data_IF_056214731695
#
_entry.id   IF_056214731695
#
_cell.length_a   1.000
_cell.length_b   1.000
_cell.length_c   1.000
_cell.angle_alpha   90.00
_cell.angle_beta   90.00
_cell.angle_gamma   90.00
#
_symmetry.space_group_name_H-M   'P 1'
#
loop_
_entity.id
_entity.type
_entity.pdbx_description
1 polymer ?
#
# COMPACT_ATOMS: atom_id res chain seq x y z
N UNK A 1 18.46 19.46 -19.42
CA UNK A 1 17.33 18.57 -20.20
C UNK A 1 16.21 18.61 -19.81
N UNK A 2 16.15 19.63 -20.73
CA UNK A 2 14.34 19.95 -20.95
C UNK A 2 13.27 19.14 -20.89
N UNK A 3 12.38 18.93 -19.51
CA UNK A 3 11.40 18.23 -19.86
C UNK A 3 10.40 18.37 -20.49
N UNK A 4 9.53 18.07 -21.80
CA UNK A 4 8.22 18.74 -21.96
C UNK A 4 7.53 18.79 -20.91
N UNK A 5 6.73 20.08 -20.77
CA UNK A 5 5.69 20.54 -19.71
C UNK A 5 4.61 20.21 -20.85
N UNK A 6 3.60 19.83 -19.66
CA UNK A 6 2.41 19.59 -20.19
C UNK A 6 1.45 20.39 -18.75
N UNK A 7 0.53 21.14 -19.42
CA UNK A 7 -0.52 21.96 -18.18
C UNK A 7 -1.73 20.51 -18.33
N UNK A 8 -1.88 20.32 -17.04
CA UNK A 8 -3.56 19.70 -16.77
C UNK A 8 -4.52 20.80 -15.97
N UNK A 9 -5.28 20.68 -15.99
CA UNK A 9 -6.73 21.09 -15.28
C UNK A 9 -7.00 19.78 -14.10
N UNK A 10 -7.17 20.38 -13.41
CA UNK A 10 -7.62 19.05 -11.97
C UNK A 10 -8.58 19.80 -11.02
N UNK A 11 -9.71 18.88 -10.57
CA UNK A 11 -10.61 19.46 -9.57
C UNK A 11 -9.56 19.84 -8.51
N UNK A 12 -10.21 20.56 -7.29
CA UNK A 12 -9.32 21.70 -6.19
C UNK A 12 -9.45 20.04 -5.75
N UNK A 13 -10.49 19.05 -4.81
CA UNK A 13 -9.98 18.34 -4.48
C UNK A 13 -8.88 16.98 -4.37
N UNK A 14 -9.19 17.01 -5.85
CA UNK A 14 -8.05 16.22 -6.48
C UNK A 14 -5.95 16.57 -6.69
N UNK A 15 -6.07 18.31 -6.15
CA UNK A 15 -5.18 19.10 -6.01
C UNK A 15 -4.52 18.98 -4.60
N UNK A 16 -5.49 18.73 -3.35
CA UNK A 16 -5.69 19.08 -2.46
C UNK A 16 -5.08 17.49 -2.01
N UNK A 17 -5.53 16.48 -2.41
CA UNK A 17 -5.16 15.18 -2.02
C UNK A 17 -3.84 14.58 -2.97
N UNK A 18 -3.36 15.21 -3.58
CA UNK A 18 -2.01 15.22 -4.35
C UNK A 18 -1.34 15.93 -3.47
N UNK A 19 -1.39 17.46 -3.28
CA UNK A 19 -0.47 18.05 -2.11
C UNK A 19 -0.74 17.45 -0.91
N UNK A 20 -1.58 16.86 -0.33
CA UNK A 20 -1.14 16.48 1.05
C UNK A 20 -0.04 15.08 0.93
N UNK A 21 -0.14 14.62 -0.23
CA UNK A 21 0.73 13.30 -0.22
C UNK A 21 2.25 13.41 -1.22
N UNK A 22 2.16 14.74 -1.58
CA UNK A 22 3.87 15.62 -1.83
C UNK A 22 4.81 15.57 -0.79
N UNK A 23 5.91 14.73 -0.58
CA UNK A 23 7.21 15.06 -0.01
C UNK A 23 7.34 16.43 -0.19
N UNK A 24 8.01 16.68 1.51
CA UNK A 24 8.79 18.25 1.39
C UNK A 24 9.87 18.70 0.27
N UNK A 25 10.52 17.97 -0.25
CA UNK A 25 11.40 18.48 -1.57
C UNK A 25 11.05 18.01 -2.76
N UNK A 26 10.15 17.14 -2.96
CA UNK A 26 9.28 16.48 -3.81
C UNK A 26 8.71 17.42 -4.98
N UNK A 27 9.18 17.34 -6.59
CA UNK A 27 7.81 18.53 -7.21
C UNK A 27 6.55 17.77 -7.73
N UNK A 28 5.89 18.28 -7.45
CA UNK A 28 4.50 17.53 -7.87
C UNK A 28 4.57 16.77 -9.24
N UNK A 29 5.40 16.97 -10.35
CA UNK A 29 5.40 15.74 -11.02
C UNK A 29 6.65 14.48 -10.86
N UNK A 30 6.96 14.71 -9.88
CA UNK A 30 7.73 13.77 -9.20
C UNK A 30 6.96 12.81 -8.29
N UNK A 31 6.20 13.36 -7.42
CA UNK A 31 4.75 12.61 -6.71
C UNK A 31 3.75 12.04 -7.36
N UNK A 32 3.48 12.66 -8.56
CA UNK A 32 2.52 11.98 -9.63
C UNK A 32 3.51 10.74 -10.39
N UNK A 33 4.52 10.77 -10.88
CA UNK A 33 5.09 9.30 -11.48
C UNK A 33 5.50 8.72 -9.95
N UNK A 34 5.69 8.98 -8.60
CA UNK A 34 6.09 7.47 -7.92
C UNK A 34 4.59 7.48 -7.61
N UNK A 35 3.58 7.89 -7.59
CA UNK A 35 2.05 7.50 -7.02
C UNK A 35 1.34 6.71 -8.02
N UNK A 36 2.08 6.87 -9.85
CA UNK A 36 1.51 5.80 -10.73
C UNK A 36 2.42 5.29 -10.96
N UNK A 37 3.55 5.21 -9.97
CA UNK A 37 4.52 4.70 -10.75
C UNK A 37 3.66 2.80 -10.24
N UNK A 38 3.77 1.96 -11.52
CA UNK A 38 3.43 0.90 -11.24
C UNK A 38 4.33 -0.44 -11.17
N UNK A 39 4.34 -0.81 -9.85
CA UNK A 39 4.68 -1.55 -9.38
C UNK A 39 4.73 -2.78 -9.51
N UNK A 40 5.20 -3.90 -10.67
CA UNK A 40 5.15 -4.87 -10.96
C UNK A 40 5.31 -5.84 -9.77
N UNK A 41 3.94 -6.48 -9.29
CA UNK A 41 4.35 -7.37 -8.05
C UNK A 41 5.41 -8.55 -8.32
N UNK A 42 5.27 -8.94 -9.42
CA UNK A 42 6.64 -9.90 -10.32
C UNK A 42 7.68 -9.33 -9.94
N UNK A 43 8.24 -8.17 -9.95
CA UNK A 43 9.33 -7.67 -9.27
C UNK A 43 9.71 -8.07 -7.89
N UNK A 44 9.03 -8.74 -7.34
CA UNK A 44 9.32 -8.89 -5.92
C UNK A 44 9.60 -10.17 -5.84
N UNK A 45 8.71 -11.14 -6.67
CA UNK A 45 9.08 -12.47 -7.17
C UNK A 45 10.51 -12.76 -6.48
N UNK A 46 10.88 -13.96 -5.61
CA UNK A 46 11.74 -14.58 -5.49
C UNK A 46 12.86 -13.67 -4.38
N UNK A 47 12.33 -12.28 -3.64
CA UNK A 47 12.53 -11.30 -2.36
C UNK A 47 12.60 -12.38 -0.90
N UNK A 48 11.79 -13.15 -1.06
CA UNK A 48 11.98 -14.32 0.03
C UNK A 48 12.36 -15.84 -0.30
N UNK A 49 13.33 -16.50 1.11
CA UNK A 49 13.41 -17.70 0.59
C UNK A 49 11.99 -18.27 1.04
N UNK A 50 12.35 -19.90 0.69
CA UNK A 50 11.15 -20.29 1.11
C UNK A 50 10.59 -20.78 2.31
N UNK A 51 11.43 -20.70 3.55
CA UNK A 51 11.80 -20.55 5.26
C UNK A 51 10.69 -19.74 5.67
N UNK A 52 11.50 -18.23 5.12
CA UNK A 52 11.16 -16.90 5.30
C UNK A 52 9.08 -16.74 4.56
N UNK A 53 8.50 -17.53 3.56
CA UNK A 53 7.85 -17.26 2.92
C UNK A 53 6.68 -17.95 3.62
N UNK A 54 7.63 -19.69 4.21
CA UNK A 54 6.56 -20.37 5.10
C UNK A 54 6.18 -19.87 6.95
N UNK A 55 7.56 -19.10 7.05
CA UNK A 55 7.23 -18.48 8.16
C UNK A 55 5.87 -17.51 8.39
N UNK A 56 6.38 -16.57 7.31
CA UNK A 56 5.29 -15.58 7.23
C UNK A 56 3.40 -16.22 6.96
N UNK A 57 3.69 -17.42 6.17
CA UNK A 57 2.52 -17.75 5.65
C UNK A 57 1.87 -18.10 6.91
N UNK A 58 2.74 -18.93 8.24
CA UNK A 58 2.57 -19.65 9.31
C UNK A 58 1.67 -18.34 10.25
N UNK A 59 2.66 -17.56 10.40
CA UNK A 59 2.68 -15.97 11.55
C UNK A 59 0.31 -15.81 11.07
N UNK A 60 0.39 -15.54 9.27
CA UNK A 60 -0.87 -14.98 9.05
C UNK A 60 -2.02 -16.12 9.39
N UNK A 61 -1.42 -17.33 9.71
CA UNK A 61 -2.96 -18.05 9.82
C UNK A 61 -2.89 -18.07 11.21
N UNK A 62 -1.68 -18.20 12.20
CA UNK A 62 -2.14 -17.92 13.84
C UNK A 62 -2.68 -16.85 13.58
N UNK A 63 -2.26 -16.01 13.45
CA UNK A 63 -2.84 -14.68 13.49
C UNK A 63 -4.51 -14.16 13.18
N UNK A 64 -4.66 -15.42 11.79
CA UNK A 64 -6.65 -15.35 11.58
C UNK A 64 -6.81 -16.05 12.75
N UNK A 65 -6.78 -17.28 12.90
CA UNK A 65 -7.26 -18.61 13.97
C UNK A 65 -7.29 -17.32 15.47
N UNK A 66 -6.17 -17.06 15.85
CA UNK A 66 -6.92 -15.76 17.08
C UNK A 66 -7.74 -15.06 16.79
N UNK A 67 -7.83 -14.45 15.51
CA UNK A 67 -8.86 -13.72 15.63
C UNK A 67 -9.79 -14.19 15.34
N UNK A 68 -10.37 -14.92 14.29
CA UNK A 68 -11.53 -15.75 14.76
C UNK A 68 -11.74 -16.23 16.15
N UNK A 69 -11.22 -17.07 17.03
CA UNK A 69 -11.56 -17.76 18.58
C UNK A 69 -12.05 -15.93 18.94
N UNK A 70 -11.16 -14.86 18.69
CA UNK A 70 -11.36 -13.64 19.46
C UNK A 70 -13.12 -13.59 19.18
N UNK A 71 -13.45 -13.48 18.02
CA UNK A 71 -14.58 -13.17 17.43
C UNK A 71 -15.63 -13.47 17.89
N UNK A 72 -15.71 -15.11 17.77
CA UNK A 72 -16.63 -16.68 18.65
C UNK A 72 -16.62 -16.23 20.20
N UNK A 73 -15.78 -15.87 21.08
CA UNK A 73 -15.46 -15.43 22.52
C UNK A 73 -16.70 -14.45 22.38
N UNK A 74 -16.15 -13.33 21.96
CA UNK A 74 -17.22 -12.24 21.74
C UNK A 74 -18.39 -12.04 21.00
N UNK A 75 -19.20 -13.23 20.33
CA UNK A 75 -20.21 -13.73 20.12
C UNK A 75 -21.11 -14.43 21.52
N UNK A 76 -20.20 -15.50 21.35
CA UNK A 76 -20.60 -16.15 22.93
C UNK A 76 -20.91 -14.99 23.85
N UNK A 77 -20.21 -14.55 24.31
CA UNK A 77 -20.54 -13.31 25.75
C UNK A 77 -22.02 -12.12 25.22
N UNK A 78 -22.21 -12.20 24.33
CA UNK A 78 -23.42 -10.75 23.71
C UNK A 78 -24.81 -12.10 23.33
N UNK A 79 -25.01 -13.37 23.16
CA UNK A 79 -25.90 -14.48 23.35
C UNK A 79 -26.20 -15.08 24.76
#
# INVERSE_FOLDING_TARGET
MFMSTKTITIAEDAYERLNALKKKEESFSEAIRRLTAKVKLTDFAGILTNEEAKNIKNKIAKSRELSNDRMRNVKEKLT
#
